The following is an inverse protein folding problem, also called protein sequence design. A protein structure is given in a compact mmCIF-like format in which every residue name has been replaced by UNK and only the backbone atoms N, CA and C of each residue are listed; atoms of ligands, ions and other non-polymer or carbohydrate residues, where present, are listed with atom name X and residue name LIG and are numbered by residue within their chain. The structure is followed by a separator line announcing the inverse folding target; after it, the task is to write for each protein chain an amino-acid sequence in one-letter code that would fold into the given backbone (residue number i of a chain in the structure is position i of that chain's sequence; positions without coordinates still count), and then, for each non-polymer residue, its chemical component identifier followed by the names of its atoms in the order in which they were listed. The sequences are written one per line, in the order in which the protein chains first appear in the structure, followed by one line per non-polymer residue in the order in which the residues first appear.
data_IF_202264101281
#
_entry.id   IF_202264101281
#
_cell.length_a   1.000
_cell.length_b   1.000
_cell.length_c   1.000
_cell.angle_alpha   90.00
_cell.angle_beta   90.00
_cell.angle_gamma   90.00
#
_symmetry.space_group_name_H-M   'P 1'
#
loop_
_entity.id
_entity.type
_entity.pdbx_description
1 polymer ?
#
# COMPACT_ATOMS: atom_id res chain seq x y z
N UNK A 1 -0.18 -4.72 -20.62
CA UNK A 1 -0.75 -3.77 -19.17
C UNK A 1 -0.72 -4.65 -18.31
N UNK A 2 0.22 -4.68 -17.00
CA UNK A 2 -0.42 -5.22 -15.96
C UNK A 2 -0.87 -4.96 -15.10
N UNK A 3 -2.13 -5.34 -14.88
CA UNK A 3 -2.79 -4.71 -13.65
C UNK A 3 -2.14 -4.58 -12.13
N UNK A 4 -1.30 -3.44 -11.92
CA UNK A 4 -1.10 -3.28 -10.57
C UNK A 4 -1.94 -3.59 -9.66
N UNK A 5 -2.44 -4.63 -9.05
CA UNK A 5 -3.12 -5.34 -8.02
C UNK A 5 -3.30 -3.67 -6.83
N UNK A 6 -4.74 -4.08 -6.20
CA UNK A 6 -5.33 -3.31 -5.53
C UNK A 6 -4.38 -3.95 -3.73
N UNK A 7 -4.60 -2.72 -2.76
CA UNK A 7 -3.56 -3.15 -1.76
C UNK A 7 -4.87 -2.92 -0.54
N UNK A 8 -5.03 -3.78 0.35
CA UNK A 8 -5.84 -3.64 1.93
C UNK A 8 -5.16 -2.89 2.79
N UNK A 9 -6.38 -1.98 3.18
CA UNK A 9 -6.04 -1.05 4.22
C UNK A 9 -6.27 -1.47 5.56
N UNK A 10 -5.36 -1.64 6.39
CA UNK A 10 -6.31 -2.24 8.08
C UNK A 10 -6.01 -0.87 8.51
N UNK A 11 -7.05 -0.69 9.90
CA UNK A 11 -6.54 -0.16 10.76
C UNK A 11 -5.24 -0.57 11.84
N UNK A 12 -4.93 0.34 12.74
CA UNK A 12 -3.59 0.16 13.43
C UNK A 12 -3.95 -1.12 14.73
N UNK A 13 -5.43 -1.91 14.61
CA UNK A 13 -5.11 -3.14 15.36
C UNK A 13 -5.58 -4.52 14.03
N UNK A 14 -5.50 -4.20 12.67
CA UNK A 14 -5.16 -5.05 12.07
C UNK A 14 -6.60 -5.49 11.37
N UNK A 15 -7.42 -4.70 11.53
CA UNK A 15 -9.02 -5.06 11.25
C UNK A 15 -9.09 -4.58 9.37
N UNK A 16 -9.45 -5.06 8.80
CA UNK A 16 -9.94 -4.24 7.11
C UNK A 16 -10.56 -3.54 7.10
N UNK A 17 -9.88 -2.33 6.11
CA UNK A 17 -10.87 -0.93 6.52
C UNK A 17 -11.37 -0.94 5.17
N UNK A 18 -10.38 -0.75 3.60
CA UNK A 18 -10.48 -1.21 2.48
C UNK A 18 -9.60 -1.35 1.90
N UNK A 19 -10.02 -1.64 0.37
CA UNK A 19 -9.09 -1.99 -0.88
C UNK A 19 -8.64 -0.42 -1.67
N UNK A 20 -7.68 -0.27 -1.65
CA UNK A 20 -6.73 1.12 -2.46
C UNK A 20 -5.88 1.19 -3.40
N UNK A 21 -5.88 1.84 -4.28
CA UNK A 21 -4.78 1.72 -5.25
C UNK A 21 -3.33 2.04 -4.90
N UNK A 22 -2.50 2.13 -5.60
CA UNK A 22 -1.41 1.79 -5.66
C UNK A 22 -0.94 3.09 -4.97
N UNK A 23 -1.11 4.33 -5.73
CA UNK A 23 -0.76 5.63 -5.78
C UNK A 23 -1.43 5.91 -3.69
N UNK A 24 -2.84 5.84 -3.76
CA UNK A 24 -2.60 5.89 -1.95
C UNK A 24 -2.00 4.99 -1.24
N UNK A 25 -1.47 3.81 -1.65
CA UNK A 25 -0.50 2.92 -0.26
C UNK A 25 1.19 3.62 -0.63
N UNK A 26 1.32 4.04 -1.68
CA UNK A 26 2.53 4.94 -1.88
C UNK A 26 2.64 5.96 -1.08
N UNK A 27 2.08 6.98 -0.73
CA UNK A 27 1.40 7.98 -0.91
C UNK A 27 1.23 7.70 1.09
N UNK A 28 1.18 6.98 1.68
CA UNK A 28 1.22 6.77 2.84
C UNK A 28 2.03 6.25 3.47
N UNK A 29 3.19 5.25 2.76
CA UNK A 29 4.46 5.32 2.73
C UNK A 29 5.28 6.70 2.72
N UNK A 30 5.20 7.23 1.44
CA UNK A 30 5.96 8.64 1.83
C UNK A 30 6.04 9.27 2.67
N UNK A 31 4.92 9.74 3.26
CA UNK A 31 4.24 10.34 4.43
C UNK A 31 4.28 9.93 6.11
N UNK A 32 4.97 8.50 5.67
CA UNK A 32 5.93 7.81 7.20
C UNK A 32 4.31 8.02 8.01
N UNK A 33 3.16 7.06 7.47
CA UNK A 33 1.62 7.06 7.77
C UNK A 33 1.79 5.37 8.09
N UNK A 34 2.62 4.64 8.23
CA UNK A 34 2.38 3.34 8.18
C UNK A 34 2.65 2.79 9.66
N UNK A 35 1.78 2.51 10.28
CA UNK A 35 2.38 2.01 11.44
C UNK A 35 2.97 0.07 11.71
N UNK A 36 2.56 -0.52 10.46
CA UNK A 36 3.23 -1.90 10.79
C UNK A 36 2.83 -2.36 8.96
N UNK A 37 3.70 -3.42 8.66
CA UNK A 37 2.60 -3.94 7.51
C UNK A 37 2.28 -5.36 7.45
N UNK A 38 1.40 -5.79 7.04
CA UNK A 38 0.83 -6.99 6.89
C UNK A 38 1.51 -7.97 5.61
N UNK A 39 1.80 -8.94 5.85
CA UNK A 39 2.62 -10.03 4.77
C UNK A 39 4.02 -9.80 4.42
N UNK A 40 4.34 -10.02 3.94
CA UNK A 40 5.63 -10.49 2.60
C UNK A 40 5.77 -9.81 1.20
N UNK A 41 4.49 -9.18 0.63
CA UNK A 41 4.61 -9.52 -0.86
C UNK A 41 5.08 -8.09 -0.89
N UNK A 42 5.77 -7.52 -1.83
CA UNK A 42 6.49 -5.87 -1.63
C UNK A 42 5.90 -5.34 -3.57
N UNK A 43 5.15 -4.69 -4.27
CA UNK A 43 5.43 -4.01 -4.98
C UNK A 43 6.55 -2.91 -5.21
N UNK A 44 7.39 -3.29 -6.22
CA UNK A 44 8.44 -2.41 -6.34
C UNK A 44 7.64 -1.67 -7.30
N UNK A 45 7.54 -0.23 -7.30
CA UNK A 45 7.41 0.91 -7.77
C UNK A 45 8.97 1.82 -8.43
N UNK A 46 9.08 2.07 -9.43
CA UNK A 46 10.17 3.50 -9.80
C UNK A 46 9.29 4.22 -10.42
N UNK A 47 10.00 5.54 -9.76
CA UNK A 47 9.40 6.46 -10.09
C UNK A 47 10.33 7.15 -11.37
N UNK A 48 9.91 8.52 -12.05
CA UNK A 48 11.25 8.94 -13.24
C UNK A 48 10.61 8.10 -14.58
N UNK A 49 10.49 9.17 -15.66
CA UNK A 49 11.14 8.27 -16.87
C UNK A 49 12.43 8.86 -17.21
#
# INVERSE_FOLDING_TARGET
MSVIPRILKLDAGGLPVEWVDWKEAVSLYFTDKIAWEAGTEKIHLRGGR
#
